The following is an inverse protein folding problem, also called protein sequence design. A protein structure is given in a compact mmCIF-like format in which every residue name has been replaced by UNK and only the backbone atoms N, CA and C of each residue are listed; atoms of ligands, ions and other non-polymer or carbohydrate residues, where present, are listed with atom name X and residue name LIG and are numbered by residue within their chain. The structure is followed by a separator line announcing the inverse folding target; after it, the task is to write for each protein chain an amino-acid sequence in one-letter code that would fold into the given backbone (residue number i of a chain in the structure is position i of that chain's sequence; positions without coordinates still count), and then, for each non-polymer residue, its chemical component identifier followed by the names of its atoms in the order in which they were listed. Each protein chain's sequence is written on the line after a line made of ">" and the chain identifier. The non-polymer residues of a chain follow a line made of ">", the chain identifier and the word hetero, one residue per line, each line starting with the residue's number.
data_IF_550353494570
#
_entry.id   IF_550353494570
#
_cell.length_a   1.000
_cell.length_b   1.000
_cell.length_c   1.000
_cell.angle_alpha   90.00
_cell.angle_beta   90.00
_cell.angle_gamma   90.00
#
_symmetry.space_group_name_H-M   'P 1'
#
loop_
_entity.id
_entity.type
_entity.pdbx_description
1 polymer ?
#
# COMPACT_ATOMS: atom_id res chain seq x y z
N UNK A 1 -15.89 -20.76 0.62
CA UNK A 1 -15.11 -21.48 0.96
C UNK A 1 -13.48 -20.49 0.74
N UNK A 2 -13.80 -19.20 1.41
CA UNK A 2 -12.89 -18.60 2.23
C UNK A 2 -12.34 -19.28 3.44
N UNK A 3 -10.46 -19.12 3.54
CA UNK A 3 -9.76 -19.63 4.56
C UNK A 3 -10.19 -18.12 5.37
N UNK A 4 -9.24 -17.76 6.26
CA UNK A 4 -9.31 -16.95 7.26
C UNK A 4 -9.10 -15.45 7.05
N UNK A 5 -9.14 -15.28 5.91
CA UNK A 5 -8.23 -13.94 4.76
C UNK A 5 -8.48 -13.88 3.98
N UNK A 6 -9.63 -12.88 3.52
CA UNK A 6 -9.92 -12.11 2.13
C UNK A 6 -9.24 -10.78 1.66
N UNK A 7 -8.86 -10.42 0.52
CA UNK A 7 -8.73 -9.45 -0.15
C UNK A 7 -9.74 -9.15 -1.17
N UNK A 8 -10.41 -8.37 -0.72
CA UNK A 8 -11.28 -7.50 -1.80
C UNK A 8 -11.13 -6.13 -1.94
N UNK A 9 -11.53 -6.32 -3.35
CA UNK A 9 -11.22 -5.17 -4.17
C UNK A 9 -12.38 -4.50 -5.16
N UNK A 10 -12.39 -3.32 -5.09
CA UNK A 10 -13.29 -2.60 -6.45
C UNK A 10 -12.69 -2.35 -7.70
N UNK A 11 -13.43 -2.54 -8.69
CA UNK A 11 -12.41 -2.24 -10.32
C UNK A 11 -12.10 -1.31 -10.22
N UNK A 12 -10.45 -0.97 -10.35
CA UNK A 12 -10.34 -0.05 -11.08
C UNK A 12 -9.46 0.20 -12.19
N UNK A 13 -9.87 1.13 -12.75
CA UNK A 13 -9.54 0.77 -14.72
C UNK A 13 -8.00 1.95 -14.60
N UNK A 14 -6.84 1.13 -15.05
CA UNK A 14 -5.76 1.66 -15.47
C UNK A 14 -5.72 2.18 -16.65
N UNK A 15 -5.11 3.42 -17.14
CA UNK A 15 -4.33 3.51 -18.48
C UNK A 15 -3.46 2.75 -18.98
N UNK A 16 -3.59 2.01 -20.42
CA UNK A 16 -2.81 1.52 -21.05
C UNK A 16 -3.20 0.06 -20.81
N UNK A 17 -4.53 -0.51 -20.02
CA UNK A 17 -4.76 -2.27 -20.06
C UNK A 17 -6.27 -2.25 -21.08
N UNK A 18 -6.16 -3.45 -21.62
CA UNK A 18 -7.41 -3.88 -22.51
C UNK A 18 -8.67 -3.28 -21.39
N UNK A 19 -8.76 -2.85 -20.37
CA UNK A 19 -9.78 -2.26 -19.66
C UNK A 19 -10.53 -0.93 -19.57
N UNK A 20 -9.44 -0.39 -20.02
CA UNK A 20 -9.74 1.33 -20.14
C UNK A 20 -9.84 1.05 -21.85
N UNK A 21 -9.51 0.33 -22.57
CA UNK A 21 -9.80 0.41 -23.86
C UNK A 21 -11.30 0.24 -23.71
N UNK A 22 -11.78 -1.47 -23.27
CA UNK A 22 -12.86 -1.84 -23.62
C UNK A 22 -14.21 -0.43 -22.76
N UNK A 23 -14.03 0.16 -21.05
CA UNK A 23 -14.47 1.35 -20.93
C UNK A 23 -14.88 2.22 -21.68
N UNK A 24 -13.53 2.58 -22.09
CA UNK A 24 -13.93 3.68 -23.14
C UNK A 24 -14.80 3.49 -24.95
N UNK A 25 -14.54 2.46 -24.57
CA UNK A 25 -15.23 1.78 -26.17
C UNK A 25 -17.21 1.51 -25.69
N UNK A 26 -17.49 1.74 -24.20
CA UNK A 26 -18.21 1.18 -23.74
C UNK A 26 -18.65 -0.04 -23.67
N UNK A 27 -18.20 -1.00 -23.67
CA UNK A 27 -18.07 -2.80 -23.57
C UNK A 27 -18.60 -2.75 -22.10
N UNK A 28 -18.40 -2.07 -21.11
CA UNK A 28 -18.96 -2.08 -19.73
C UNK A 28 -19.25 -0.22 -19.32
N UNK A 29 -20.06 -0.72 -18.13
CA UNK A 29 -19.99 0.96 -17.14
C UNK A 29 -19.72 0.38 -16.21
N UNK A 30 -18.82 1.40 -15.34
CA UNK A 30 -18.33 1.16 -13.72
C UNK A 30 -19.69 1.61 -12.88
N UNK A 31 -20.03 1.47 -11.80
CA UNK A 31 -20.87 1.32 -10.95
C UNK A 31 -20.62 2.96 -10.71
N UNK A 32 -21.74 3.91 -10.92
CA UNK A 32 -21.69 4.97 -10.31
C UNK A 32 -21.02 5.58 -8.47
N UNK A 33 -20.77 6.22 -8.18
CA UNK A 33 -19.73 6.83 -7.16
C UNK A 33 -20.50 6.42 -5.87
N UNK A 34 -22.38 6.38 -5.79
CA UNK A 34 -23.22 6.46 -4.79
C UNK A 34 -23.21 4.75 -4.68
N UNK A 35 -23.43 4.16 -5.62
CA UNK A 35 -23.50 2.79 -5.83
C UNK A 35 -22.17 1.31 -5.41
N UNK A 36 -20.76 2.06 -5.73
CA UNK A 36 -19.64 2.03 -5.29
C UNK A 36 -19.70 1.95 -3.71
N UNK A 37 -19.72 3.10 -2.87
CA UNK A 37 -19.42 3.78 -2.03
C UNK A 37 -20.86 2.60 -1.09
N UNK A 38 -21.86 2.58 -1.15
CA UNK A 38 -23.18 1.38 -1.02
C UNK A 38 -22.44 -0.26 -1.00
N UNK A 39 -22.00 -0.63 -2.47
CA UNK A 39 -21.29 -1.79 -2.35
C UNK A 39 -20.03 -1.64 -1.25
N UNK A 40 -19.39 -1.00 -1.59
CA UNK A 40 -18.24 -0.85 -0.53
C UNK A 40 -18.70 -1.17 1.29
N UNK A 41 -19.68 -0.68 1.57
CA UNK A 41 -20.35 -0.52 2.77
C UNK A 41 -20.75 -2.13 3.11
N UNK A 42 -21.73 -2.36 2.61
CA UNK A 42 -21.87 -4.22 2.18
C UNK A 42 -21.42 -5.02 2.45
N UNK A 43 -19.76 -4.60 1.71
CA UNK A 43 -19.02 -5.96 2.16
C UNK A 43 -18.17 -5.75 3.17
N UNK A 44 -18.19 -4.50 3.97
CA UNK A 44 -17.97 -4.21 5.30
C UNK A 44 -18.75 -4.87 6.45
N UNK A 45 -20.09 -4.89 6.21
CA UNK A 45 -21.37 -5.50 7.27
C UNK A 45 -20.80 -6.56 6.66
N UNK A 46 -20.84 -7.28 5.42
CA UNK A 46 -21.14 -9.24 5.72
C UNK A 46 -19.91 -9.56 5.82
N UNK A 47 -18.89 -9.19 5.49
CA UNK A 47 -17.26 -9.49 6.04
C UNK A 47 -17.40 -9.61 7.49
N UNK A 48 -17.88 -8.80 8.41
CA UNK A 48 -17.69 -8.21 10.08
C UNK A 48 -18.89 -9.05 10.26
N UNK A 49 -19.98 -9.42 9.89
CA UNK A 49 -21.53 -10.38 10.49
C UNK A 49 -20.64 -12.02 10.28
N UNK A 50 -19.63 -12.45 9.24
CA UNK A 50 -19.22 -13.95 9.50
C UNK A 50 -17.53 -13.52 10.10
N UNK A 51 -17.26 -12.59 11.28
CA UNK A 51 -16.33 -12.74 11.68
C UNK A 51 -14.74 -12.23 11.45
N UNK A 52 -15.32 -11.83 10.00
CA UNK A 52 -13.68 -11.37 9.24
C UNK A 52 -13.75 -9.93 9.02
N UNK A 53 -13.67 -9.17 10.30
CA UNK A 53 -13.81 -7.34 9.85
C UNK A 53 -12.63 -7.22 9.19
N UNK A 54 -12.56 -5.75 8.50
CA UNK A 54 -11.85 -5.36 7.79
C UNK A 54 -10.61 -4.95 8.93
N UNK A 55 -9.20 -5.36 8.57
CA UNK A 55 -7.88 -4.68 9.26
C UNK A 55 -7.29 -3.26 8.86
N UNK A 56 -7.62 -3.29 6.99
CA UNK A 56 -7.44 -1.98 6.53
C UNK A 56 -8.20 -1.75 5.33
N UNK A 57 -8.28 -1.40 4.23
CA UNK A 57 -9.39 -0.88 3.16
C UNK A 57 -9.90 -2.06 2.72
N UNK A 58 -9.55 -3.11 2.03
CA UNK A 58 -9.53 -4.21 1.21
C UNK A 58 -9.50 -5.42 1.99
N UNK A 59 -8.72 -5.34 2.90
CA UNK A 59 -8.43 -7.03 3.32
C UNK A 59 -8.96 -6.95 4.33
N UNK A 60 -9.86 -8.14 4.50
CA UNK A 60 -10.56 -8.81 6.05
C UNK A 60 -10.02 -9.96 6.67
N UNK A 61 -10.26 -10.25 7.51
CA UNK A 61 -9.32 -11.65 8.46
C UNK A 61 -10.11 -11.42 9.60
N UNK A 62 -9.86 -12.96 10.12
CA UNK A 62 -10.04 -13.63 11.29
C UNK A 62 -9.53 -12.68 12.48
N UNK A 63 -9.92 -12.39 13.63
CA UNK A 63 -9.09 -11.89 14.54
C UNK A 63 -7.33 -12.41 14.51
N UNK A 64 -6.70 -12.46 14.45
CA UNK A 64 -5.12 -12.63 14.67
C UNK A 64 -5.07 -13.68 13.39
N UNK A 65 -5.57 -13.47 12.36
CA UNK A 65 -5.15 -13.91 11.03
C UNK A 65 -5.18 -12.88 9.85
N UNK A 66 -4.61 -11.71 10.30
CA UNK A 66 -4.36 -10.56 9.47
C UNK A 66 -2.77 -11.01 8.75
N UNK A 67 -3.02 -9.90 7.62
CA UNK A 67 -1.82 -10.96 6.56
C UNK A 67 -0.49 -9.58 7.21
N UNK A 68 0.25 -10.63 8.06
CA UNK A 68 1.88 -9.99 8.46
C UNK A 68 2.47 -8.67 7.31
N UNK A 69 2.54 -9.55 6.24
CA UNK A 69 2.82 -9.13 5.10
C UNK A 69 2.35 -7.81 4.75
N UNK A 70 0.93 -7.30 4.88
CA UNK A 70 0.33 -6.11 4.72
C UNK A 70 0.35 -5.39 6.03
N UNK A 71 0.25 -5.86 7.03
CA UNK A 71 0.14 -5.08 8.07
C UNK A 71 2.00 -4.64 8.33
N UNK A 72 3.31 -5.15 8.03
CA UNK A 72 4.30 -4.67 7.09
C UNK A 72 4.42 -3.27 6.60
N UNK A 73 3.81 -3.32 5.40
CA UNK A 73 4.00 -2.08 4.70
C UNK A 73 3.22 -0.83 5.59
N UNK A 74 1.97 -1.13 6.09
CA UNK A 74 0.91 -0.62 6.37
C UNK A 74 1.77 0.43 8.06
N UNK A 75 2.54 -0.50 8.53
CA UNK A 75 3.07 0.26 9.80
C UNK A 75 4.57 0.87 9.44
N UNK A 76 4.77 0.98 7.60
CA UNK A 76 6.26 1.25 7.34
C UNK A 76 7.30 0.61 7.75
N UNK A 77 7.27 -1.00 7.77
CA UNK A 77 8.39 -1.88 7.88
C UNK A 77 9.49 -2.26 6.92
N UNK A 78 10.18 -2.60 7.03
CA UNK A 78 10.97 -2.74 5.81
C UNK A 78 10.68 -4.37 5.14
N UNK A 79 10.48 -4.44 3.47
CA UNK A 79 10.30 -5.59 2.83
C UNK A 79 11.09 -5.63 1.87
N UNK A 80 11.77 -6.82 1.47
CA UNK A 80 12.59 -6.59 0.09
C UNK A 80 11.57 -7.09 -1.32
N UNK A 81 11.70 -6.71 -2.48
CA UNK A 81 11.00 -6.42 -3.68
C UNK A 81 11.90 -7.52 -4.60
N UNK A 82 11.03 -8.34 -4.73
CA UNK A 82 11.84 -9.35 -5.22
C UNK A 82 10.81 -9.96 -6.57
N UNK A 83 11.75 -9.87 -7.83
CA UNK A 83 10.92 -10.95 -9.14
C UNK A 83 10.79 -8.92 -9.60
N UNK A 84 10.18 -9.33 -11.04
CA UNK A 84 10.07 -7.91 -12.09
C UNK A 84 9.68 -7.26 -11.87
N UNK A 85 9.80 -5.85 -11.64
CA UNK A 85 9.04 -4.36 -11.39
C UNK A 85 8.56 -4.37 -9.88
N UNK A 86 9.21 -5.41 -8.65
CA UNK A 86 9.30 -5.32 -7.64
C UNK A 86 9.54 -4.26 -7.18
N UNK A 87 9.16 -3.40 -5.82
CA UNK A 87 9.21 -2.69 -4.94
C UNK A 87 9.64 -3.36 -3.96
N UNK A 88 10.94 -2.27 -3.27
CA UNK A 88 11.39 -2.58 -1.22
C UNK A 88 11.20 -1.63 -0.70
N UNK A 89 11.45 -1.62 0.70
CA UNK A 89 11.57 -0.31 1.20
C UNK A 89 12.93 -1.09 2.44
N UNK A 90 14.26 -0.64 2.67
CA UNK A 90 14.94 -1.58 3.19
C UNK A 90 15.86 -0.13 3.91
N UNK A 91 16.23 -0.53 5.73
CA UNK A 91 16.77 0.26 6.42
C UNK A 91 18.30 0.22 6.21
N UNK A 92 19.24 0.79 5.52
CA UNK A 92 20.48 0.59 5.41
C UNK A 92 21.45 1.98 6.28
N UNK A 93 21.77 1.17 7.70
CA UNK A 93 22.97 2.21 8.15
C UNK A 93 21.88 3.39 8.58
N UNK A 94 20.75 2.96 9.11
CA UNK A 94 19.41 4.19 9.99
C UNK A 94 18.80 5.08 8.72
N UNK A 95 18.88 4.98 7.51
CA UNK A 95 18.42 5.30 6.31
C UNK A 95 17.62 5.01 5.59
N UNK A 96 16.41 4.95 5.48
CA UNK A 96 15.02 3.88 4.93
C UNK A 96 15.69 4.25 2.95
N UNK A 97 15.69 3.00 2.31
CA UNK A 97 15.67 3.30 0.86
C UNK A 97 14.31 2.72 0.34
N UNK A 98 13.73 3.06 -1.11
CA UNK A 98 12.70 2.68 -1.90
C UNK A 98 14.17 2.13 -2.65
N UNK A 99 13.69 0.64 -2.97
CA UNK A 99 14.35 -0.18 -4.13
C UNK A 99 13.33 -0.42 -5.15
N UNK A 100 14.04 -0.66 -6.26
CA UNK A 100 12.87 -0.88 -7.49
C UNK A 100 13.45 -1.67 -8.33
N UNK A 101 12.75 -3.21 -9.01
CA UNK A 101 13.83 -4.33 -9.43
C UNK A 101 13.15 -3.19 -11.02
N UNK A 102 14.02 -4.13 -12.04
CA UNK A 102 13.77 -3.72 -13.70
C UNK A 102 12.46 -4.64 -14.01
N UNK A 103 11.58 -4.00 -14.42
CA UNK A 103 9.99 -4.73 -14.85
C UNK A 103 10.01 -5.78 -15.81
N UNK A 104 10.75 -5.74 -16.76
CA UNK A 104 10.97 -6.26 -17.85
C UNK A 104 11.12 -8.35 -17.12
N UNK A 105 10.37 -9.50 -17.53
CA UNK A 105 10.66 -10.58 -16.56
C UNK A 105 12.00 -10.96 -16.97
N UNK A 106 12.04 -10.84 -18.51
CA UNK A 106 13.89 -11.64 -19.23
C UNK A 106 14.68 -10.97 -18.93
N UNK A 107 14.58 -9.37 -18.98
CA UNK A 107 15.92 -8.36 -18.68
C UNK A 107 16.05 -8.91 -17.04
N UNK A 108 15.16 -8.59 -16.34
CA UNK A 108 15.27 -8.62 -15.14
C UNK A 108 15.81 -10.54 -14.36
N UNK A 109 15.64 -11.29 -15.16
CA UNK A 109 15.98 -12.52 -14.95
C UNK A 109 17.61 -12.60 -15.90
N UNK A 110 18.19 -12.28 -16.66
CA UNK A 110 19.47 -12.23 -17.37
C UNK A 110 20.11 -11.04 -16.29
N UNK A 111 19.39 -9.85 -15.51
CA UNK A 111 20.36 -9.17 -15.10
C UNK A 111 21.06 -10.16 -13.29
N UNK A 112 19.77 -10.64 -13.18
CA UNK A 112 20.11 -11.82 -11.90
C UNK A 112 20.78 -12.89 -12.06
N UNK A 113 20.99 -13.31 -13.13
CA UNK A 113 22.11 -14.04 -13.41
C UNK A 113 23.46 -13.68 -13.82
N UNK A 114 23.54 -12.13 -14.65
CA UNK A 114 24.88 -11.86 -14.96
C UNK A 114 25.46 -11.59 -13.09
N UNK A 115 24.59 -10.80 -12.63
CA UNK A 115 24.98 -9.96 -11.45
C UNK A 115 24.46 -10.24 -9.80
N UNK A 116 23.42 -11.26 -10.03
CA UNK A 116 22.97 -11.74 -8.72
C UNK A 116 21.95 -10.71 -7.93
N UNK A 117 21.71 -9.63 -8.90
CA UNK A 117 20.08 -8.78 -8.57
C UNK A 117 19.74 -8.25 -9.45
N UNK A 118 18.59 -7.59 -9.81
CA UNK A 118 18.33 -6.57 -10.49
C UNK A 118 17.84 -5.39 -10.24
N UNK A 119 18.48 -5.11 -9.24
CA UNK A 119 17.59 -3.92 -8.62
C UNK A 119 18.27 -2.59 -9.31
N UNK A 120 17.68 -1.72 -10.25
CA UNK A 120 17.70 -0.96 -11.07
C UNK A 120 17.77 0.51 -10.40
N UNK A 121 17.18 0.74 -9.35
CA UNK A 121 16.92 2.26 -8.34
C UNK A 121 16.60 1.49 -7.01
N UNK A 122 17.78 2.57 -6.36
CA UNK A 122 17.91 2.80 -4.94
C UNK A 122 17.77 3.68 -4.49
N UNK A 123 16.94 4.56 -3.93
CA UNK A 123 16.65 5.98 -3.43
C UNK A 123 16.57 5.98 -1.80
N UNK A 124 17.42 6.99 -1.25
CA UNK A 124 17.31 7.19 0.07
C UNK A 124 16.16 8.12 -0.17
N UNK A 125 15.71 7.92 0.84
CA UNK A 125 14.07 8.94 1.89
C UNK A 125 14.36 9.73 2.92
N UNK A 126 14.81 10.86 2.47
CA UNK A 126 14.67 11.58 3.24
C UNK A 126 13.54 11.68 4.67
N UNK A 127 13.79 12.45 5.77
CA UNK A 127 12.87 12.48 6.71
C UNK A 127 11.47 12.67 6.62
N UNK A 128 11.15 13.94 5.85
CA UNK A 128 9.87 14.81 5.42
C UNK A 128 9.19 13.38 4.32
N UNK A 129 9.86 13.16 3.42
CA UNK A 129 9.20 12.04 3.04
C UNK A 129 8.99 10.80 3.54
N UNK A 130 9.62 10.49 4.68
CA UNK A 130 9.56 9.26 5.29
C UNK A 130 7.85 9.28 6.45
N UNK A 131 7.80 10.18 6.70
CA UNK A 131 6.52 11.15 7.45
C UNK A 131 6.16 10.79 6.78
N UNK A 132 5.48 11.39 5.41
CA UNK A 132 4.44 11.14 4.16
C UNK A 132 4.24 9.83 4.57
N UNK A 133 5.29 9.21 4.07
CA UNK A 133 5.00 7.51 3.39
C UNK A 133 4.05 7.22 4.41
N UNK A 134 4.68 7.62 6.20
CA UNK A 134 4.01 6.33 7.22
C UNK A 134 2.66 7.42 7.46
N UNK A 135 2.60 8.23 7.18
CA UNK A 135 0.82 8.81 7.36
C UNK A 135 -0.08 8.19 5.86
N UNK A 136 0.79 7.93 4.71
CA UNK A 136 -0.24 7.19 3.50
C UNK A 136 0.00 5.74 3.85
N UNK A 137 0.65 5.57 4.46
CA UNK A 137 0.52 3.71 4.84
C UNK A 137 -0.53 2.97 6.20
N UNK A 138 0.15 4.32 7.55
CA UNK A 138 -0.64 3.83 8.43
C UNK A 138 -2.36 4.24 8.51
N UNK A 139 -2.56 5.29 7.68
CA UNK A 139 -3.87 5.44 8.16
C UNK A 139 -4.98 4.94 6.92
N UNK A 140 -4.48 3.64 6.34
CA UNK A 140 -5.24 2.47 5.77
C UNK A 140 -5.46 1.62 7.12
N UNK A 141 -4.75 1.50 7.80
CA UNK A 141 -5.74 0.46 9.11
C UNK A 141 -6.60 1.40 9.67
N UNK A 142 -7.73 -0.30 10.14
CA UNK A 142 -8.77 0.09 10.78
C UNK A 142 -8.50 0.95 11.87
N UNK A 143 -7.64 0.48 12.95
CA UNK A 143 -7.16 0.95 13.92
C UNK A 143 -6.27 2.79 13.75
N UNK A 144 -6.27 2.61 12.69
CA UNK A 144 -5.32 4.29 12.41
C UNK A 144 -3.73 3.74 12.43
N UNK A 145 -3.15 4.93 12.56
CA UNK A 145 -1.69 4.92 12.96
C UNK A 145 -1.38 4.96 14.10
N UNK A 146 -0.90 4.04 14.69
CA UNK A 146 0.00 3.58 16.38
C UNK A 146 1.23 5.35 16.20
N UNK A 147 1.56 5.86 17.37
CA UNK A 147 1.98 6.75 18.32
C UNK A 147 3.40 5.88 18.29
N UNK A 148 3.42 4.93 18.62
CA UNK A 148 4.67 4.06 19.21
C UNK A 148 5.25 3.85 17.75
N UNK A 149 4.74 3.16 16.64
CA UNK A 149 4.87 2.73 15.47
C UNK A 149 5.48 4.37 14.75
N UNK A 150 4.67 5.24 14.82
CA UNK A 150 5.19 6.64 13.82
C UNK A 150 6.69 6.77 14.39
N UNK A 151 6.47 7.07 16.23
CA UNK A 151 8.14 7.16 16.41
C UNK A 151 9.33 6.52 15.65
N UNK A 152 8.79 4.83 16.54
CA UNK A 152 9.77 4.00 16.00
C UNK A 152 10.46 3.94 14.24
N UNK A 153 9.30 4.76 13.43
CA UNK A 153 9.67 4.84 12.11
C UNK A 153 10.17 6.02 11.57
N UNK A 154 9.96 7.33 12.51
CA UNK A 154 10.23 8.48 11.93
C UNK A 154 11.35 9.23 12.72
N UNK A 155 11.45 8.85 14.18
CA UNK A 155 12.44 9.47 15.45
C UNK A 155 11.28 10.81 16.05
N UNK A 156 10.22 11.02 15.11
CA UNK A 156 9.02 12.26 15.64
C UNK A 156 7.83 11.78 16.78
N UNK A 157 7.85 12.87 17.13
CA UNK A 157 6.27 12.73 17.79
C UNK A 157 5.36 12.84 16.93
N UNK A 158 4.49 12.46 16.71
CA UNK A 158 3.23 12.31 15.96
C UNK A 158 2.64 13.99 15.78
N UNK A 159 2.52 14.44 16.85
CA UNK A 159 1.88 15.83 17.51
C UNK A 159 2.73 16.95 16.30
N UNK A 160 4.21 16.54 16.63
CA UNK A 160 5.08 17.24 15.96
C UNK A 160 4.69 17.36 14.06
N UNK A 161 4.68 16.09 13.76
CA UNK A 161 4.22 15.81 12.57
C UNK A 161 3.27 16.49 12.00
N UNK A 162 1.77 16.48 12.70
CA UNK A 162 0.72 17.28 12.30
C UNK A 162 0.72 18.70 12.21
N UNK A 163 2.15 19.38 12.66
CA UNK A 163 1.65 20.98 12.31
C UNK A 163 1.48 21.55 11.64
N UNK A 164 0.89 22.12 11.60
CA UNK A 164 -0.26 22.98 10.07
C UNK A 164 0.90 23.30 8.99
N UNK A 165 2.23 23.50 9.36
CA UNK A 165 2.88 23.53 8.10
C UNK A 165 3.46 22.46 7.64
N UNK A 166 3.82 21.49 8.20
CA UNK A 166 3.91 20.15 7.41
C UNK A 166 2.52 19.26 7.03
N UNK A 167 1.37 19.60 7.34
CA UNK A 167 -0.04 18.98 7.10
C UNK A 167 -0.04 19.94 5.24
N UNK A 168 0.02 20.86 5.69
CA UNK A 168 -0.52 21.56 3.73
C UNK A 168 0.33 20.74 3.01
N UNK A 169 1.32 20.39 2.43
CA UNK A 169 1.82 19.68 1.46
C UNK A 169 1.01 17.94 1.55
N UNK A 170 0.73 17.36 2.37
CA UNK A 170 0.45 16.84 2.64
C UNK A 170 -1.47 16.26 2.06
N UNK A 171 -1.43 16.89 2.31
CA UNK A 171 -3.07 17.97 1.85
C UNK A 171 -3.16 17.55 0.28
N UNK A 172 -1.94 18.37 0.28
CA UNK A 172 -2.35 18.85 -1.93
C UNK A 172 -1.54 17.76 -2.45
N UNK A 173 -0.76 16.60 -1.77
CA UNK A 173 -0.12 15.43 -2.09
C UNK A 173 -1.42 14.73 -2.23
N UNK A 174 -2.77 14.48 -1.71
CA UNK A 174 -3.76 13.55 -1.39
C UNK A 174 -4.90 14.12 -2.11
N UNK A 175 -4.67 15.26 -3.17
CA UNK A 175 -5.89 15.57 -4.22
C UNK A 175 -5.84 15.35 -5.47
#
# INVERSE_FOLDING_TARGET
>A
LAGDHLSLYQLTIEKGTPFFADERAGAFVLPEENNAAELFNVTQEICGQHGMPAYEISNHARPGSECRHNITYWEGGDYVGAGPGAHGRLTINNTVHATEQIPGPENWLEEVEASGHATRNRTAIDADGRVEEIFMMGLRLTNGLSRDVFWARTGMELEDALEPRRLRPLLAALI
#
